data_IF_146250035381
#
_entry.id   IF_146250035381
#
_cell.length_a   1.000
_cell.length_b   1.000
_cell.length_c   1.000
_cell.angle_alpha   90.00
_cell.angle_beta   90.00
_cell.angle_gamma   90.00
#
_symmetry.space_group_name_H-M   'P 1'
#
loop_
_entity.id
_entity.type
_entity.pdbx_description
1 polymer ?
#
# COMPACT_ATOMS: atom_id res chain seq x y z
N UNK A 1 36.68 15.25 36.80
CA UNK A 1 37.60 16.41 36.02
C UNK A 1 36.42 15.99 34.61
N UNK A 2 36.24 14.41 34.01
CA UNK A 2 35.50 14.44 32.88
C UNK A 2 33.74 15.50 32.88
N UNK A 3 33.35 15.10 33.90
CA UNK A 3 32.26 15.73 34.11
C UNK A 3 31.97 17.84 33.38
N UNK A 4 33.32 18.05 34.30
CA UNK A 4 33.71 19.60 33.86
C UNK A 4 34.15 19.99 32.96
N UNK A 5 34.68 19.10 32.07
CA UNK A 5 35.20 18.69 30.47
C UNK A 5 33.79 18.96 29.82
N UNK A 6 32.74 18.22 30.05
CA UNK A 6 31.94 18.22 29.11
C UNK A 6 30.95 19.04 29.64
N UNK A 7 30.71 19.62 30.31
CA UNK A 7 30.01 21.28 30.91
C UNK A 7 30.97 22.27 30.34
N UNK A 8 32.08 22.57 30.05
CA UNK A 8 32.65 23.66 29.05
C UNK A 8 32.63 23.21 27.85
N UNK A 9 32.62 22.13 27.46
CA UNK A 9 31.81 21.79 25.69
C UNK A 9 30.91 22.15 25.57
N UNK A 10 29.28 22.01 26.06
CA UNK A 10 28.63 22.20 26.42
C UNK A 10 27.65 23.24 26.14
N UNK A 11 29.03 24.05 27.02
CA UNK A 11 28.66 25.75 27.16
C UNK A 11 29.14 26.50 25.84
N UNK A 12 30.33 26.19 25.33
CA UNK A 12 30.90 26.33 24.40
C UNK A 12 29.75 25.55 23.10
N UNK A 13 29.16 25.38 22.48
CA UNK A 13 28.29 24.82 21.57
C UNK A 13 26.90 25.71 21.98
N UNK A 14 26.61 25.74 22.87
CA UNK A 14 25.56 27.01 23.42
C UNK A 14 25.82 28.08 23.14
N UNK A 15 27.06 28.75 23.21
CA UNK A 15 27.21 29.91 22.80
C UNK A 15 27.11 30.29 21.27
N UNK A 16 28.02 29.27 20.68
CA UNK A 16 28.13 29.09 19.10
C UNK A 16 26.84 28.65 18.42
N UNK A 17 25.31 27.77 19.33
CA UNK A 17 24.49 27.86 17.96
C UNK A 17 23.38 29.24 19.14
N UNK A 18 23.95 29.94 19.83
CA UNK A 18 23.27 31.40 20.49
C UNK A 18 23.86 32.54 19.07
N UNK A 19 24.79 32.21 18.39
CA UNK A 19 25.37 33.23 17.59
C UNK A 19 25.20 32.57 15.87
N UNK A 20 24.45 31.71 15.93
CA UNK A 20 24.03 31.07 14.67
C UNK A 20 22.46 31.63 14.35
N UNK A 21 22.01 32.38 13.01
CA UNK A 21 21.06 32.39 12.86
C UNK A 21 20.28 31.73 12.35
N UNK A 22 19.23 30.72 13.38
CA UNK A 22 18.49 29.68 13.42
C UNK A 22 17.87 29.49 12.24
N UNK A 23 17.17 30.61 11.65
CA UNK A 23 16.28 30.90 10.66
C UNK A 23 17.08 30.35 9.23
N UNK A 24 18.39 29.98 9.03
CA UNK A 24 18.92 29.26 7.27
C UNK A 24 19.49 27.91 8.08
N UNK A 25 19.43 27.54 9.28
CA UNK A 25 19.76 25.50 9.78
C UNK A 25 18.55 25.03 8.87
N UNK A 26 18.80 23.64 8.06
CA UNK A 26 17.79 22.61 8.52
C UNK A 26 17.42 22.00 9.72
N UNK A 27 16.00 21.68 9.32
CA UNK A 27 15.78 21.34 10.88
C UNK A 27 16.15 19.82 10.66
N UNK A 28 16.54 19.24 10.17
CA UNK A 28 17.45 18.00 10.57
C UNK A 28 18.80 18.24 11.85
N UNK A 29 19.21 19.34 11.44
CA UNK A 29 20.46 20.10 12.51
C UNK A 29 20.09 20.04 13.54
N UNK A 30 19.22 20.87 13.22
CA UNK A 30 18.10 21.54 15.01
C UNK A 30 17.73 20.82 15.60
N UNK A 31 17.31 19.48 14.99
CA UNK A 31 17.10 18.15 15.73
C UNK A 31 17.96 17.21 16.13
N UNK A 32 18.96 17.24 15.59
CA UNK A 32 20.02 16.10 16.13
C UNK A 32 20.86 16.81 17.23
N UNK A 33 20.57 18.41 17.51
CA UNK A 33 21.35 18.83 18.19
C UNK A 33 20.58 18.54 19.44
N UNK A 34 18.89 19.07 19.25
CA UNK A 34 17.78 18.89 20.62
C UNK A 34 17.97 17.49 20.85
N UNK A 35 18.13 16.32 20.41
CA UNK A 35 18.62 14.55 20.70
C UNK A 35 19.78 14.90 21.08
N UNK A 36 21.09 15.23 21.20
CA UNK A 36 22.12 15.59 21.94
C UNK A 36 22.13 15.75 22.61
N UNK A 37 21.43 17.22 22.72
CA UNK A 37 21.83 17.45 24.40
C UNK A 37 20.63 16.58 25.46
N UNK A 38 18.95 16.14 24.84
CA UNK A 38 18.39 15.79 25.64
C UNK A 38 18.76 14.55 26.32
N UNK A 39 19.61 14.03 25.41
CA UNK A 39 20.41 12.49 25.42
C UNK A 39 21.76 12.60 26.55
N UNK A 40 22.05 13.81 26.73
CA UNK A 40 23.24 14.23 27.38
C UNK A 40 22.87 14.53 28.80
N UNK A 41 21.64 15.34 29.12
CA UNK A 41 20.97 15.36 30.67
C UNK A 41 20.12 14.48 30.66
N UNK A 42 19.40 13.53 30.32
CA UNK A 42 19.49 12.06 30.68
C UNK A 42 20.29 11.35 31.16
N UNK A 43 21.05 11.32 30.60
CA UNK A 43 22.29 10.35 30.89
C UNK A 43 23.30 11.21 32.27
N UNK A 44 23.10 12.37 32.51
CA UNK A 44 22.91 13.18 33.60
C UNK A 44 22.36 12.84 34.81
N UNK A 45 21.08 12.53 34.95
CA UNK A 45 20.45 12.33 35.67
C UNK A 45 20.34 10.81 36.12
N UNK A 46 20.85 9.82 35.24
CA UNK A 46 21.42 8.50 35.78
C UNK A 46 20.04 7.56 35.18
N UNK A 47 19.89 8.23 34.38
CA UNK A 47 18.53 7.29 33.50
C UNK A 47 19.65 6.36 32.09
N UNK A 48 19.56 4.95 32.30
CA UNK A 48 20.14 3.96 31.25
C UNK A 48 19.23 4.46 30.46
N UNK A 49 19.60 5.11 28.91
CA UNK A 49 19.11 5.56 27.56
C UNK A 49 19.18 4.23 26.96
N UNK A 50 20.58 4.11 26.78
CA UNK A 50 20.48 2.36 25.94
C UNK A 50 19.66 1.72 26.36
N UNK A 51 19.39 1.11 27.45
CA UNK A 51 18.16 0.19 27.80
C UNK A 51 16.44 0.78 27.02
N UNK A 52 16.79 2.04 27.57
CA UNK A 52 15.49 2.71 27.34
C UNK A 52 15.13 2.82 25.69
N UNK A 53 15.90 2.64 24.61
CA UNK A 53 16.20 3.05 23.09
C UNK A 53 16.05 1.63 22.79
N UNK A 54 16.39 0.33 23.34
CA UNK A 54 16.89 -0.65 23.13
C UNK A 54 15.33 -1.55 23.28
N UNK A 55 14.97 -1.06 24.24
CA UNK A 55 13.10 -1.59 24.69
C UNK A 55 12.43 -1.10 23.37
N UNK A 56 12.51 0.13 23.35
CA UNK A 56 11.73 0.77 22.96
C UNK A 56 11.26 0.03 21.16
N UNK A 57 13.05 0.10 20.58
CA UNK A 57 13.30 -0.48 19.12
C UNK A 57 12.68 -1.93 19.65
N UNK A 58 12.92 -2.47 20.68
CA UNK A 58 12.35 -4.41 20.27
C UNK A 58 10.58 -4.16 20.48
N UNK A 59 9.99 -3.38 21.35
CA UNK A 59 8.66 -3.06 21.29
C UNK A 59 8.33 -2.68 19.81
N UNK A 60 8.81 -1.48 19.12
CA UNK A 60 8.30 -1.35 18.24
C UNK A 60 8.70 -1.74 16.52
N UNK A 61 9.52 -2.70 16.73
CA UNK A 61 10.37 -3.55 15.97
C UNK A 61 9.05 -4.75 15.55
N UNK A 62 8.84 -5.44 17.18
CA UNK A 62 7.50 -6.56 17.22
C UNK A 62 6.29 -5.79 16.42
N UNK A 63 5.88 -4.66 17.18
CA UNK A 63 4.87 -4.19 16.21
C UNK A 63 4.77 -4.10 15.00
N UNK A 64 5.70 -4.14 13.93
CA UNK A 64 5.87 -3.72 12.68
C UNK A 64 5.70 -5.20 12.13
N UNK A 65 6.37 -6.17 12.70
CA UNK A 65 6.59 -7.61 12.40
C UNK A 65 5.24 -7.95 12.31
N UNK A 66 4.31 -8.07 13.89
CA UNK A 66 3.01 -8.09 13.68
C UNK A 66 2.09 -7.40 12.52
N UNK A 67 2.30 -6.68 12.58
CA UNK A 67 1.19 -5.77 11.25
C UNK A 67 1.83 -6.42 9.93
N UNK A 68 3.13 -6.85 9.34
CA UNK A 68 3.31 -6.99 8.67
C UNK A 68 2.94 -8.25 8.00
N UNK A 69 2.95 -9.64 9.35
CA UNK A 69 2.33 -10.45 9.51
C UNK A 69 0.39 -10.46 9.38
N UNK A 70 0.23 -9.43 9.71
CA UNK A 70 -1.30 -9.25 9.97
C UNK A 70 -1.83 -9.30 8.03
N UNK A 71 -0.96 -7.61 7.58
CA UNK A 71 -0.87 -7.84 5.88
C UNK A 71 -1.07 -8.98 5.26
N UNK A 72 0.19 -9.56 5.32
CA UNK A 72 0.50 -10.70 4.55
C UNK A 72 -0.62 -11.43 4.85
N UNK A 73 -1.63 -12.11 5.83
CA UNK A 73 -2.41 -13.07 6.06
C UNK A 73 -3.19 -12.38 5.02
N UNK A 74 -3.85 -10.97 5.21
CA UNK A 74 -4.84 -10.19 4.59
C UNK A 74 -5.09 -10.53 2.91
N UNK A 75 -3.78 -10.54 2.47
CA UNK A 75 -3.05 -10.44 0.96
C UNK A 75 -3.48 -11.78 0.38
N UNK A 76 -2.69 -12.99 1.46
CA UNK A 76 -3.49 -14.35 1.11
C UNK A 76 -4.82 -14.52 1.18
N UNK A 77 -5.02 -14.31 2.41
CA UNK A 77 -7.08 -14.70 1.83
C UNK A 77 -7.52 -13.91 0.52
N UNK A 78 -7.40 -12.10 0.53
CA UNK A 78 -7.93 -12.07 -0.60
C UNK A 78 -7.54 -12.48 -2.26
N UNK A 79 -6.17 -12.77 -2.20
CA UNK A 79 -6.01 -13.69 -3.25
C UNK A 79 -6.63 -14.89 -3.13
N UNK A 80 -6.64 -15.63 -2.49
CA UNK A 80 -7.50 -17.26 -2.30
C UNK A 80 -9.05 -17.05 -2.34
N UNK A 81 -9.49 -15.81 -2.10
CA UNK A 81 -10.73 -15.75 -2.03
C UNK A 81 -11.28 -15.31 -3.62
N UNK A 82 -10.26 -14.22 -4.62
CA UNK A 82 -10.37 -13.91 -5.99
C UNK A 82 -10.44 -15.37 -6.54
N UNK A 83 -9.26 -16.39 -6.24
CA UNK A 83 -8.83 -17.39 -7.41
C UNK A 83 -9.98 -18.30 -7.16
N UNK A 84 -11.18 -18.06 -6.03
CA UNK A 84 -12.20 -19.55 -5.71
C UNK A 84 -12.77 -18.69 -6.84
N UNK A 85 -13.71 -17.58 -6.38
CA UNK A 85 -14.55 -17.02 -6.93
C UNK A 85 -14.23 -17.27 -8.78
N UNK A 86 -12.99 -17.05 -9.47
CA UNK A 86 -12.90 -16.96 -10.42
C UNK A 86 -12.88 -18.35 -11.27
N UNK A 87 -12.43 -19.37 -10.14
CA UNK A 87 -12.40 -20.82 -10.60
C UNK A 87 -14.26 -21.55 -11.44
N UNK A 88 -14.87 -20.66 -9.81
CA UNK A 88 -16.33 -21.54 -9.99
C UNK A 88 -16.90 -20.30 -10.83
N UNK A 89 -16.69 -19.42 -11.57
CA UNK A 89 -17.07 -18.28 -12.71
C UNK A 89 -16.47 -19.08 -13.94
N UNK A 90 -15.29 -19.85 -13.84
CA UNK A 90 -14.97 -20.61 -14.57
C UNK A 90 -15.58 -21.86 -15.20
N UNK A 91 -16.12 -22.42 -14.02
CA UNK A 91 -16.48 -23.31 -14.17
C UNK A 91 -18.52 -23.08 -14.90
N UNK A 92 -19.16 -22.15 -14.31
CA UNK A 92 -20.19 -22.00 -14.86
C UNK A 92 -20.21 -21.28 -16.63
N UNK A 93 -19.26 -21.15 -16.66
CA UNK A 93 -19.11 -20.54 -17.83
C UNK A 93 -18.87 -21.99 -18.99
N UNK A 94 -18.38 -23.14 -18.58
CA UNK A 94 -17.77 -24.30 -19.17
C UNK A 94 -19.19 -24.90 -19.49
N UNK A 95 -19.58 -25.41 -18.21
CA UNK A 95 -21.72 -25.81 -18.07
C UNK A 95 -22.20 -25.43 -19.09
N UNK A 96 -22.37 -23.88 -19.23
CA UNK A 96 -23.31 -23.01 -20.01
C UNK A 96 -22.88 -23.36 -21.71
N UNK A 97 -21.59 -23.08 -22.05
CA UNK A 97 -20.50 -23.33 -23.24
C UNK A 97 -21.01 -25.08 -23.45
N UNK A 98 -20.82 -26.05 -23.14
CA UNK A 98 -21.05 -27.88 -23.37
C UNK A 98 -22.49 -28.01 -23.61
N UNK A 99 -23.72 -26.85 -22.19
CA UNK A 99 -25.06 -27.16 -22.63
C UNK A 99 -25.13 -26.59 -24.19
N UNK A 100 -24.93 -25.71 -24.56
CA UNK A 100 -25.12 -24.67 -25.52
C UNK A 100 -24.42 -25.27 -26.73
N UNK A 101 -23.15 -25.89 -26.69
CA UNK A 101 -22.80 -27.10 -27.56
C UNK A 101 -23.62 -28.13 -27.94
N UNK A 102 -24.01 -29.38 -27.48
CA UNK A 102 -24.66 -30.13 -26.85
C UNK A 102 -26.36 -29.91 -27.53
N UNK A 103 -26.52 -28.84 -27.47
CA UNK A 103 -28.36 -28.44 -27.79
C UNK A 103 -27.92 -27.83 -29.35
N UNK A 104 -26.93 -27.74 -30.06
CA UNK A 104 -26.38 -27.44 -31.40
C UNK A 104 -27.33 -28.72 -32.44
N UNK A 105 -27.75 -28.33 -33.62
CA UNK A 105 -28.16 -28.75 -34.50
C UNK A 105 -27.01 -28.99 -35.56
N UNK A 106 -27.12 -30.14 -36.48
CA UNK A 106 -25.88 -30.64 -37.26
C UNK A 106 -25.66 -29.25 -38.38
N UNK A 107 -26.29 -28.65 -38.82
CA UNK A 107 -26.22 -27.32 -39.78
C UNK A 107 -25.65 -26.29 -39.00
N UNK A 108 -25.63 -26.27 -37.55
CA UNK A 108 -25.08 -25.07 -36.78
C UNK A 108 -23.35 -25.69 -36.68
N UNK A 109 -23.52 -27.23 -36.41
CA UNK A 109 -22.12 -27.94 -36.51
C UNK A 109 -21.24 -27.37 -37.35
N UNK A 110 -21.93 -27.38 -38.50
CA UNK A 110 -21.42 -27.39 -39.93
C UNK A 110 -20.90 -26.14 -39.92
N UNK A 111 -21.36 -25.31 -39.50
CA UNK A 111 -20.67 -23.76 -39.15
C UNK A 111 -19.51 -23.48 -38.38
N UNK A 112 -19.33 -24.57 -37.55
CA UNK A 112 -17.96 -24.05 -36.46
C UNK A 112 -17.64 -25.23 -37.04
N UNK A 113 -16.03 -24.80 -36.83
CA UNK A 113 -15.18 -26.03 -36.76
C UNK A 113 -15.12 -26.57 -35.41
N UNK A 114 -14.56 -27.88 -34.77
CA UNK A 114 -14.18 -28.70 -33.93
C UNK A 114 -13.23 -28.05 -33.26
N UNK A 115 -12.10 -27.73 -33.64
CA UNK A 115 -11.03 -26.63 -33.50
C UNK A 115 -11.51 -25.55 -32.42
N UNK A 116 -12.53 -24.98 -33.06
CA UNK A 116 -12.86 -23.71 -32.39
C UNK A 116 -13.55 -23.53 -31.49
N UNK A 117 -14.13 -24.71 -31.75
CA UNK A 117 -15.46 -25.13 -30.72
C UNK A 117 -14.40 -25.32 -28.92
N UNK A 118 -13.59 -26.66 -29.35
CA UNK A 118 -12.68 -27.01 -28.45
C UNK A 118 -11.45 -25.46 -27.66
N UNK A 119 -11.30 -24.76 -28.08
CA UNK A 119 -10.15 -23.96 -28.37
C UNK A 119 -10.80 -23.01 -26.98
N UNK A 120 -12.64 -22.27 -27.73
CA UNK A 120 -13.36 -22.03 -26.75
C UNK A 120 -13.74 -22.25 -25.56
N UNK A 121 -13.85 -23.63 -25.14
CA UNK A 121 -14.23 -24.14 -24.18
C UNK A 121 -13.34 -24.50 -23.28
N UNK A 122 -12.24 -24.32 -23.95
CA UNK A 122 -10.60 -24.67 -22.65
C UNK A 122 -10.12 -23.18 -22.69
N UNK A 123 -9.11 -22.96 -23.52
CA UNK A 123 -8.47 -21.55 -23.35
C UNK A 123 -9.25 -20.24 -23.39
N UNK A 124 -9.76 -20.13 -23.75
CA UNK A 124 -10.82 -18.73 -23.84
C UNK A 124 -11.24 -18.66 -22.19
N UNK A 125 -12.20 -20.01 -21.71
CA UNK A 125 -12.62 -20.12 -20.78
C UNK A 125 -11.33 -19.51 -19.72
N UNK A 126 -10.13 -20.29 -20.24
CA UNK A 126 -8.91 -20.12 -19.04
C UNK A 126 -8.34 -17.90 -19.35
N UNK A 127 -8.73 -17.94 -20.18
CA UNK A 127 -8.00 -16.24 -20.39
C UNK A 127 -8.96 -15.51 -19.60
N UNK A 128 -10.60 -15.46 -19.47
CA UNK A 128 -11.53 -15.11 -18.61
C UNK A 128 -11.05 -15.33 -17.16
N UNK A 129 -10.66 -16.69 -16.89
CA UNK A 129 -10.50 -16.68 -15.45
C UNK A 129 -9.35 -16.26 -14.92
N UNK A 130 -8.53 -15.92 -15.75
CA UNK A 130 -7.19 -15.59 -15.03
C UNK A 130 -7.35 -14.09 -15.12
N UNK A 131 -8.51 -13.39 -15.95
CA UNK A 131 -8.40 -12.08 -15.79
C UNK A 131 -9.94 -11.60 -14.94
N UNK A 132 -10.67 -12.59 -14.84
CA UNK A 132 -11.49 -12.94 -13.45
C UNK A 132 -10.78 -12.55 -12.04
N UNK A 133 -10.16 -13.54 -11.68
CA UNK A 133 -9.04 -13.25 -10.57
C UNK A 133 -8.01 -12.20 -10.62
N UNK A 134 -7.96 -11.23 -11.27
CA UNK A 134 -7.34 -10.04 -11.16
C UNK A 134 -8.12 -9.38 -11.28
N UNK A 135 -9.36 -9.02 -11.65
CA UNK A 135 -10.26 -7.81 -11.61
C UNK A 135 -10.93 -8.04 -10.10
N UNK A 136 -10.82 -9.43 -9.61
CA UNK A 136 -11.75 -9.34 -7.84
C UNK A 136 -10.67 -8.77 -7.30
N UNK A 137 -8.87 -9.51 -7.56
CA UNK A 137 -8.10 -8.96 -6.69
C UNK A 137 -8.16 -7.59 -6.48
N UNK A 138 -8.57 -6.27 -7.80
CA UNK A 138 -7.87 -5.79 -7.51
C UNK A 138 -9.44 -4.73 -6.85
N UNK A 139 -10.67 -5.15 -7.23
CA UNK A 139 -11.85 -5.06 -6.64
C UNK A 139 -11.99 -4.90 -4.98
N UNK A 140 -11.21 -5.72 -4.52
CA UNK A 140 -11.27 -5.84 -3.39
C UNK A 140 -10.00 -5.09 -2.16
N UNK A 141 -8.93 -5.37 -3.35
CA UNK A 141 -7.87 -4.68 -2.64
C UNK A 141 -7.38 -2.87 -3.02
N UNK A 142 -8.21 -2.19 -3.93
CA UNK A 142 -7.94 -0.89 -3.99
C UNK A 142 -9.18 -0.20 -2.95
N UNK A 143 -10.16 -0.80 -2.97
CA UNK A 143 -10.95 0.38 -1.38
C UNK A 143 -10.50 0.10 -0.31
N UNK A 144 -9.71 -1.06 0.17
CA UNK A 144 -8.86 -1.56 1.26
C UNK A 144 -7.68 -0.65 1.76
N UNK A 145 -6.95 -0.42 0.94
CA UNK A 145 -5.84 0.42 0.67
C UNK A 145 -6.28 1.67 0.74
N UNK A 146 -7.03 2.31 -0.45
CA UNK A 146 -7.69 3.64 -0.13
C UNK A 146 -8.35 4.12 1.23
N UNK A 147 -9.08 3.27 2.02
CA UNK A 147 -9.45 3.45 3.28
C UNK A 147 -8.74 3.89 4.56
N UNK A 148 -7.97 2.37 4.27
CA UNK A 148 -6.79 2.49 5.13
C UNK A 148 -5.42 3.82 5.19
N UNK A 149 -5.18 4.15 3.20
CA UNK A 149 -4.28 5.20 3.46
C UNK A 149 -5.25 6.78 3.82
N UNK A 150 -6.30 6.85 3.56
CA UNK A 150 -6.74 8.04 4.15
C UNK A 150 -6.86 7.91 5.77
N UNK A 151 -7.48 6.92 6.38
CA UNK A 151 -7.32 7.04 7.53
C UNK A 151 -5.90 7.37 8.23
N UNK A 152 -5.04 7.05 7.83
CA UNK A 152 -3.57 7.03 7.76
C UNK A 152 -3.20 8.40 8.36
N UNK A 153 -3.70 8.85 6.90
CA UNK A 153 -3.15 11.07 6.42
C UNK A 153 -3.93 11.79 7.30
N UNK A 154 -5.01 10.86 7.49
CA UNK A 154 -5.99 12.27 8.88
C UNK A 154 -5.85 12.16 10.48
N UNK A 155 -5.39 10.74 10.69
CA UNK A 155 -4.36 10.81 11.75
C UNK A 155 -2.75 11.42 11.91
N UNK A 156 -2.16 11.63 10.56
CA UNK A 156 -0.57 11.72 10.95
C UNK A 156 -0.85 13.11 10.76
N UNK A 157 -1.14 14.17 9.72
CA UNK A 157 -1.22 15.52 9.72
C UNK A 157 -1.92 15.53 9.18
N UNK A 158 -3.14 16.49 9.54
CA UNK A 158 -3.86 17.53 9.14
C UNK A 158 -4.08 18.24 7.93
N UNK A 159 -2.78 19.22 8.31
CA UNK A 159 -2.03 19.87 6.61
C UNK A 159 -1.76 19.28 5.60
N UNK A 160 -1.41 18.41 5.71
CA UNK A 160 -1.00 17.24 4.50
C UNK A 160 -2.24 16.39 3.91
N UNK A 161 -3.14 16.42 4.89
CA UNK A 161 -4.56 15.95 4.07
C UNK A 161 -4.66 16.47 2.98
N UNK A 162 -4.43 18.15 3.02
CA UNK A 162 -5.15 18.83 2.06
C UNK A 162 -4.79 18.92 0.47
N UNK A 163 -3.10 18.76 0.46
CA UNK A 163 -2.15 18.15 -0.44
C UNK A 163 -2.37 17.15 -1.17
N UNK A 164 -3.03 15.41 -0.39
CA UNK A 164 -3.12 14.25 -0.81
C UNK A 164 -4.59 14.37 -1.25
N UNK A 165 -5.74 15.23 -0.88
CA UNK A 165 -6.79 15.28 -1.10
C UNK A 165 -7.00 15.91 -2.35
N UNK A 166 -6.33 16.62 -2.77
CA UNK A 166 -5.98 17.74 -4.59
C UNK A 166 -5.34 16.65 -5.28
N UNK A 167 -4.65 16.25 -4.66
CA UNK A 167 -4.21 14.98 -5.61
C UNK A 167 -5.23 13.93 -6.01
N UNK A 168 -5.81 13.33 -5.36
CA UNK A 168 -6.77 11.94 -5.35
C UNK A 168 -8.03 12.75 -6.41
N UNK A 169 -8.47 14.22 -6.01
CA UNK A 169 -9.22 14.42 -6.93
C UNK A 169 -8.69 14.89 -8.69
N UNK A 170 -7.48 14.76 -8.87
CA UNK A 170 -6.52 15.32 -10.26
C UNK A 170 -6.50 14.18 -10.51
N UNK A 171 -6.40 13.22 -9.75
CA UNK A 171 -6.48 11.96 -10.63
C UNK A 171 -7.78 11.05 -11.16
N UNK A 172 -8.99 11.20 -10.02
CA UNK A 172 -10.36 11.25 -10.28
C UNK A 172 -10.62 11.61 -11.76
N UNK A 173 -10.63 13.12 -11.44
CA UNK A 173 -10.76 13.55 -13.09
C UNK A 173 -10.24 13.57 -14.37
N UNK A 174 -8.72 13.02 -14.16
CA UNK A 174 -8.19 12.22 -15.48
C UNK A 174 -8.71 11.45 -15.56
N UNK A 175 -9.14 10.31 -15.13
CA UNK A 175 -9.96 8.93 -14.84
C UNK A 175 -11.05 9.36 -15.78
N UNK A 176 -12.15 9.83 -14.93
CA UNK A 176 -13.15 11.05 -15.49
C UNK A 176 -13.11 11.22 -17.27
N UNK A 177 -12.21 11.93 -17.37
CA UNK A 177 -12.25 12.76 -18.60
C UNK A 177 -11.27 11.45 -19.64
N UNK A 178 -10.97 10.38 -19.36
CA UNK A 178 -10.04 9.05 -20.16
C UNK A 178 -11.35 8.32 -20.70
N UNK A 179 -12.38 7.70 -19.23
CA UNK A 179 -13.24 7.24 -19.68
C UNK A 179 -14.69 8.09 -20.52
N UNK A 180 -14.59 9.27 -20.16
CA UNK A 180 -15.63 9.90 -21.79
C UNK A 180 -14.60 10.25 -23.00
N UNK A 181 -13.70 10.31 -23.10
CA UNK A 181 -12.95 10.70 -24.05
C UNK A 181 -12.65 9.12 -24.86
N UNK A 182 -12.22 7.83 -24.23
CA UNK A 182 -12.02 6.78 -24.15
C UNK A 182 -13.71 6.02 -25.17
N UNK A 183 -14.47 5.80 -24.17
CA UNK A 183 -15.31 5.21 -24.63
C UNK A 183 -16.32 5.36 -25.66
N UNK A 184 -16.75 6.45 -26.37
CA UNK A 184 -17.17 6.72 -27.56
C UNK A 184 -16.72 6.27 -28.62
N UNK A 185 -14.79 6.03 -28.29
CA UNK A 185 -14.58 5.42 -29.31
C UNK A 185 -13.99 3.80 -30.01
N UNK A 186 -15.05 3.22 -29.03
CA UNK A 186 -14.94 2.26 -28.84
C UNK A 186 -16.25 1.07 -29.44
N UNK A 187 -17.04 2.24 -29.83
CA UNK A 187 -18.06 2.07 -30.89
C UNK A 187 -18.23 1.85 -31.73
#
# INVERSE_FOLDING_TARGET
>A
QAAAALSKSQKKMMAQMKNMDTKDMPDTIISQAAISFVTSEYKAIGLDIDQMQTHYLLVTGAKMIGLAFLIMAAAVSVTLLSARLAAKLSRILREKVFEKVMSFTNSEFDKFSTASLITRSTNDIQQIQMFMTMVFRIVVYAPLMGIGGIFKVLTTNAKMTWTIAIGVIAIMLVIFILFKVAMPKFK
#
